data_IF_166386028691
#
_entry.id   IF_166386028691
#
_cell.length_a   1.000
_cell.length_b   1.000
_cell.length_c   1.000
_cell.angle_alpha   90.00
_cell.angle_beta   90.00
_cell.angle_gamma   90.00
#
_symmetry.space_group_name_H-M   'P 1'
#
loop_
_entity.id
_entity.type
_entity.pdbx_description
1 polymer ?
#
# COMPACT_ATOMS: atom_id res chain seq x y z
N UNK A 1 4.87 34.64 -11.54
CA UNK A 1 4.43 34.44 -12.74
C UNK A 1 3.48 36.05 -12.99
N UNK A 2 3.66 36.22 -14.65
CA UNK A 2 2.61 37.58 -15.25
C UNK A 2 1.67 37.02 -15.26
N UNK A 3 0.56 37.60 -16.03
CA UNK A 3 -0.85 37.06 -15.47
C UNK A 3 -1.02 36.67 -17.23
N UNK A 4 0.04 36.84 -18.15
CA UNK A 4 0.11 36.62 -19.41
C UNK A 4 0.56 35.57 -19.71
N UNK A 5 1.68 35.00 -18.90
CA UNK A 5 2.08 33.29 -18.93
C UNK A 5 1.80 32.57 -18.28
N UNK A 6 0.63 32.91 -17.24
CA UNK A 6 -0.35 32.19 -16.61
C UNK A 6 -1.10 31.37 -17.49
N UNK A 7 -2.12 32.59 -18.48
CA UNK A 7 -3.17 32.30 -19.17
C UNK A 7 -2.27 30.97 -20.62
N UNK A 8 -1.41 31.47 -20.82
CA UNK A 8 -0.06 30.59 -21.84
C UNK A 8 -0.73 29.44 -21.28
N UNK A 9 0.03 28.83 -20.22
CA UNK A 9 0.17 27.70 -19.59
C UNK A 9 -1.67 27.16 -19.38
N UNK A 10 -2.18 27.39 -18.71
CA UNK A 10 -3.75 26.92 -18.85
C UNK A 10 -4.10 26.95 -20.17
N UNK A 11 -3.59 27.75 -21.04
CA UNK A 11 -4.53 27.33 -22.40
C UNK A 11 -5.78 28.45 -22.59
N UNK A 12 -5.88 28.79 -21.80
CA UNK A 12 -6.82 30.43 -22.03
C UNK A 12 -6.56 31.62 -22.67
N UNK A 13 -7.61 31.83 -23.07
CA UNK A 13 -7.60 33.65 -23.95
C UNK A 13 -7.77 34.54 -22.63
N UNK A 14 -7.57 35.73 -23.06
CA UNK A 14 -7.76 36.91 -22.01
C UNK A 14 -8.97 36.84 -22.23
N UNK A 15 -9.82 36.61 -22.54
CA UNK A 15 -11.37 37.59 -22.57
C UNK A 15 -11.86 36.67 -21.83
N UNK A 16 -11.86 35.26 -22.35
CA UNK A 16 -12.26 33.84 -21.59
C UNK A 16 -11.62 34.21 -19.85
N UNK A 17 -10.78 34.85 -19.74
CA UNK A 17 -10.64 34.72 -18.30
C UNK A 17 -11.00 36.38 -17.79
N UNK A 18 -11.14 37.15 -18.43
CA UNK A 18 -11.95 38.30 -18.08
C UNK A 18 -13.47 38.43 -17.68
N UNK A 19 -13.79 37.28 -18.52
CA UNK A 19 -14.92 36.70 -18.29
C UNK A 19 -15.70 35.76 -17.18
N UNK A 20 -14.31 35.06 -16.48
CA UNK A 20 -14.64 34.08 -15.68
C UNK A 20 -14.49 35.15 -14.78
N UNK A 21 -13.55 36.18 -14.29
CA UNK A 21 -13.57 36.39 -13.15
C UNK A 21 -14.29 37.65 -12.44
N UNK A 22 -15.45 37.59 -13.21
CA UNK A 22 -16.95 38.86 -13.66
C UNK A 22 -17.93 37.51 -12.65
N UNK A 23 -17.56 36.29 -13.71
CA UNK A 23 -18.33 35.68 -12.64
C UNK A 23 -18.55 35.22 -10.79
N UNK A 24 -19.90 35.15 -10.48
CA UNK A 24 -19.66 34.23 -9.09
C UNK A 24 -21.02 33.65 -8.51
N UNK A 25 -20.45 33.17 -7.81
CA UNK A 25 -21.30 32.33 -7.63
C UNK A 25 -20.12 30.59 -7.30
N UNK A 26 -20.76 29.44 -6.48
CA UNK A 26 -19.79 28.44 -6.36
C UNK A 26 -19.81 27.45 -7.47
N UNK A 27 -20.97 27.71 -8.59
CA UNK A 27 -20.67 27.35 -10.07
C UNK A 27 -20.99 27.91 -10.74
N UNK A 28 -20.68 29.81 -10.55
CA UNK A 28 -20.78 30.36 -11.45
C UNK A 28 -19.40 30.18 -12.67
N UNK A 29 -19.02 29.51 -13.71
CA UNK A 29 -17.72 29.61 -14.62
C UNK A 29 -17.06 28.05 -14.86
N UNK A 30 -17.73 26.69 -13.88
CA UNK A 30 -17.42 25.78 -13.95
C UNK A 30 -17.31 25.28 -15.96
N UNK A 31 -18.33 26.22 -16.47
CA UNK A 31 -18.04 25.56 -17.79
C UNK A 31 -16.91 26.32 -18.53
N UNK A 32 -16.09 27.48 -18.17
CA UNK A 32 -15.01 27.83 -18.69
C UNK A 32 -13.69 26.83 -18.86
N UNK A 33 -12.92 27.32 -19.80
CA UNK A 33 -11.61 26.92 -20.01
C UNK A 33 -10.86 27.09 -18.98
N UNK A 34 -10.77 28.52 -18.56
CA UNK A 34 -9.95 29.36 -17.32
C UNK A 34 -10.05 28.45 -15.78
N UNK A 35 -11.44 28.11 -15.49
CA UNK A 35 -11.82 27.25 -14.54
C UNK A 35 -10.67 25.96 -14.56
N UNK A 36 -10.85 25.01 -16.01
CA UNK A 36 -10.53 23.45 -15.86
C UNK A 36 -8.99 24.18 -15.90
N UNK A 37 -8.45 25.10 -16.61
CA UNK A 37 -7.33 24.54 -17.11
C UNK A 37 -6.42 25.25 -15.46
N UNK A 38 -7.26 26.58 -14.62
CA UNK A 38 -6.37 26.65 -13.48
C UNK A 38 -6.32 25.87 -12.48
N UNK A 39 -7.79 24.95 -12.32
CA UNK A 39 -7.47 23.26 -11.64
C UNK A 39 -6.14 22.89 -11.46
N UNK A 40 -6.03 22.06 -12.67
CA UNK A 40 -5.11 21.34 -13.25
C UNK A 40 -3.48 22.02 -13.17
N UNK A 41 -3.46 23.69 -13.09
CA UNK A 41 -2.32 24.41 -13.20
C UNK A 41 -1.64 23.98 -11.12
N UNK A 42 -2.83 24.43 -10.87
CA UNK A 42 -2.72 24.75 -9.12
C UNK A 42 -2.50 23.18 -8.42
N UNK A 43 -3.30 21.83 -8.94
CA UNK A 43 -2.96 20.73 -8.52
C UNK A 43 -1.25 20.05 -8.77
N UNK A 44 -0.84 20.97 -9.99
CA UNK A 44 0.63 20.17 -10.20
C UNK A 44 1.70 21.16 -9.61
N UNK A 45 1.38 22.53 -9.37
CA UNK A 45 2.44 23.48 -8.32
C UNK A 45 1.65 22.56 -6.97
N UNK A 46 1.20 22.16 -6.77
CA UNK A 46 0.79 21.91 -5.06
C UNK A 46 1.55 20.25 -5.10
N UNK A 47 1.58 19.22 -5.94
CA UNK A 47 2.16 17.72 -5.73
C UNK A 47 4.18 18.64 -6.33
N UNK A 48 3.88 19.13 -7.24
CA UNK A 48 6.04 20.12 -7.28
C UNK A 48 6.19 20.43 -5.28
N UNK A 49 5.15 21.22 -5.25
CA UNK A 49 5.64 21.75 -3.76
C UNK A 49 5.98 20.74 -2.18
N UNK A 50 4.86 19.45 -2.55
CA UNK A 50 4.84 18.55 -1.86
C UNK A 50 6.01 17.59 -1.93
N UNK A 51 6.70 17.44 -3.36
CA UNK A 51 7.56 16.86 -3.74
C UNK A 51 9.29 17.75 -3.17
N UNK A 52 9.26 19.29 -3.23
CA UNK A 52 10.01 19.62 -3.26
C UNK A 52 10.34 19.34 -1.32
N UNK A 53 9.53 19.86 -0.51
CA UNK A 53 9.37 19.34 0.84
C UNK A 53 9.65 18.14 0.95
N UNK A 54 9.26 16.93 0.51
CA UNK A 54 9.74 15.91 1.08
C UNK A 54 11.17 15.30 0.64
N UNK A 55 11.63 16.16 -0.64
CA UNK A 55 13.02 15.94 -0.84
C UNK A 55 14.26 17.01 -0.05
N UNK A 56 13.62 18.45 0.28
CA UNK A 56 14.33 19.15 1.50
C UNK A 56 14.50 18.05 2.48
N UNK A 57 13.07 17.63 3.18
CA UNK A 57 13.18 16.76 4.53
C UNK A 57 13.60 15.54 4.13
N UNK A 58 13.95 14.69 3.07
CA UNK A 58 15.17 14.02 2.23
C UNK A 58 16.84 14.48 2.64
N UNK A 59 17.25 15.69 2.15
CA UNK A 59 18.40 16.21 2.38
C UNK A 59 18.94 16.44 3.57
N UNK A 60 17.45 17.72 4.54
CA UNK A 60 17.98 17.50 5.83
C UNK A 60 18.21 16.05 6.41
N UNK A 61 17.84 15.17 6.34
CA UNK A 61 18.70 13.76 7.03
C UNK A 61 19.78 13.10 6.11
N UNK A 62 19.98 13.63 5.45
CA UNK A 62 21.41 13.39 4.58
C UNK A 62 22.54 14.10 4.81
N UNK A 63 22.35 15.42 5.78
CA UNK A 63 23.50 15.92 6.02
C UNK A 63 24.40 14.99 6.84
N UNK A 64 25.73 14.88 7.18
CA UNK A 64 26.56 14.28 8.21
C UNK A 64 27.03 15.17 9.37
N UNK A 65 26.73 14.47 10.34
CA UNK A 65 27.22 15.13 11.89
C UNK A 65 28.82 15.25 11.63
N UNK A 66 28.85 16.68 11.42
CA UNK A 66 30.48 17.31 11.88
C UNK A 66 31.31 16.88 13.22
N UNK A 67 32.34 15.97 12.97
CA UNK A 67 32.85 15.42 13.98
C UNK A 67 33.75 16.81 14.41
N UNK A 68 33.36 16.65 16.18
CA UNK A 68 34.57 17.79 16.54
C UNK A 68 35.01 16.66 17.73
N UNK A 69 36.18 16.73 17.16
CA UNK A 69 37.44 15.59 18.06
C UNK A 69 38.06 16.58 19.56
N UNK A 70 38.33 16.02 20.51
CA UNK A 70 38.48 16.20 21.41
C UNK A 70 38.09 15.12 22.98
N UNK A 71 38.58 13.73 23.28
CA UNK A 71 40.12 13.58 23.78
C UNK A 71 39.18 13.58 25.70
N UNK A 72 38.93 12.08 26.31
CA UNK A 72 40.04 11.16 26.98
C UNK A 72 39.24 10.11 27.26
N UNK A 73 40.31 9.46 28.08
CA UNK A 73 39.99 7.53 28.83
C UNK A 73 39.22 7.95 29.96
N UNK A 74 38.49 6.50 29.67
CA UNK A 74 38.11 5.87 31.07
C UNK A 74 37.29 4.03 30.57
N UNK A 75 37.99 3.25 31.40
CA UNK A 75 37.16 1.77 30.91
C UNK A 75 35.97 1.32 32.17
N UNK A 76 35.56 0.63 31.67
CA UNK A 76 34.76 -0.73 31.55
C UNK A 76 33.46 -1.12 31.78
N UNK A 77 33.40 -2.41 31.08
CA UNK A 77 32.49 -3.57 31.25
C UNK A 77 31.46 -3.33 30.08
N UNK A 78 31.87 -4.39 29.38
CA UNK A 78 30.70 -4.80 28.19
C UNK A 78 29.49 -5.90 28.91
N UNK A 79 28.47 -6.79 28.54
CA UNK A 79 27.51 -6.48 26.83
C UNK A 79 26.83 -6.33 26.99
N UNK A 80 25.98 -6.15 25.54
CA UNK A 80 25.53 -6.68 24.59
C UNK A 80 24.16 -7.01 24.60
N UNK A 81 23.21 -5.79 24.33
CA UNK A 81 22.09 -6.18 23.76
C UNK A 81 22.05 -5.40 21.90
N UNK A 82 22.57 -5.52 20.97
CA UNK A 82 22.88 -4.83 19.48
C UNK A 82 21.90 -5.93 19.14
N UNK A 83 20.39 -5.30 18.85
CA UNK A 83 19.12 -4.81 17.87
C UNK A 83 19.99 -5.12 16.23
N UNK A 84 20.59 -5.91 15.74
CA UNK A 84 21.30 -5.84 14.59
C UNK A 84 19.84 -5.88 13.59
N UNK A 85 19.46 -4.95 13.13
CA UNK A 85 18.78 -4.31 11.70
C UNK A 85 19.42 -5.08 11.03
N UNK A 86 18.66 -6.63 10.87
CA UNK A 86 18.56 -7.30 9.10
C UNK A 86 18.81 -6.46 8.34
N UNK A 87 20.27 -6.39 7.58
CA UNK A 87 20.28 -5.72 6.07
C UNK A 87 19.79 -6.74 5.21
N UNK A 88 18.58 -6.30 4.69
CA UNK A 88 17.75 -6.91 3.85
C UNK A 88 18.63 -6.30 1.88
N UNK A 89 19.61 -7.54 1.73
CA UNK A 89 19.76 -7.79 0.63
C UNK A 89 19.03 -7.70 -0.55
N UNK A 90 19.01 -7.16 -1.66
CA UNK A 90 18.34 -7.00 -2.83
C UNK A 90 18.41 -8.03 -3.43
N UNK A 91 17.72 -9.84 -2.80
CA UNK A 91 17.40 -10.80 -3.51
C UNK A 91 16.49 -10.28 -4.88
N UNK A 92 16.63 -11.14 -5.75
CA UNK A 92 15.55 -10.93 -6.63
C UNK A 92 14.23 -11.24 -6.59
N UNK A 93 13.00 -10.57 -6.92
CA UNK A 93 11.84 -10.86 -6.58
C UNK A 93 11.67 -12.33 -6.91
N UNK A 94 12.15 -13.27 -7.60
CA UNK A 94 11.90 -14.75 -7.64
C UNK A 94 12.53 -15.46 -6.41
N UNK A 95 13.90 -14.83 -6.01
CA UNK A 95 14.42 -16.06 -4.97
C UNK A 95 13.83 -15.06 -3.63
N UNK A 96 13.40 -14.57 -3.43
CA UNK A 96 12.48 -14.25 -2.12
C UNK A 96 10.81 -14.90 -1.99
N UNK A 97 10.37 -15.07 -3.27
CA UNK A 97 9.62 -16.35 -3.03
C UNK A 97 9.68 -17.42 -2.96
N UNK A 98 10.70 -18.55 -3.76
CA UNK A 98 11.24 -19.36 -3.10
C UNK A 98 11.85 -19.31 -1.51
N UNK A 99 12.57 -18.47 -0.92
CA UNK A 99 12.38 -18.19 0.45
C UNK A 99 10.94 -18.45 1.03
N UNK A 100 9.95 -17.77 0.64
CA UNK A 100 8.91 -17.62 1.67
C UNK A 100 8.43 -19.44 1.33
N UNK A 101 8.67 -20.22 0.43
CA UNK A 101 7.28 -21.32 0.24
C UNK A 101 8.49 -22.19 0.94
N UNK A 102 9.65 -22.28 1.19
CA UNK A 102 10.58 -23.02 2.09
C UNK A 102 10.28 -23.06 3.26
N UNK A 103 9.29 -22.23 4.03
CA UNK A 103 8.73 -21.97 4.99
C UNK A 103 7.77 -22.80 4.97
N UNK A 104 8.16 -24.38 5.62
CA UNK A 104 6.86 -25.33 6.23
C UNK A 104 5.73 -24.72 7.18
N UNK A 105 4.34 -24.64 6.83
CA UNK A 105 3.44 -24.23 7.54
C UNK A 105 2.69 -25.69 8.27
N UNK A 106 2.36 -25.86 9.45
CA UNK A 106 1.20 -26.76 10.03
C UNK A 106 0.10 -27.20 9.16
N UNK A 107 -0.02 -27.84 8.37
CA UNK A 107 -1.20 -28.07 7.73
C UNK A 107 -2.74 -28.03 7.94
N UNK A 108 -2.83 -28.11 9.14
CA UNK A 108 -4.21 -27.81 10.01
C UNK A 108 -4.18 -26.71 10.93
N UNK A 109 -3.69 -25.69 9.68
CA UNK A 109 -3.74 -24.28 10.07
C UNK A 109 -5.18 -23.49 10.03
N UNK A 110 -6.34 -22.48 10.89
CA UNK A 110 -7.17 -22.26 10.76
C UNK A 110 -7.10 -21.07 10.15
N UNK A 111 -7.96 -19.86 9.51
CA UNK A 111 -7.43 -19.25 9.05
C UNK A 111 -7.95 -17.67 9.54
N UNK A 112 -7.13 -16.66 10.65
CA UNK A 112 -7.43 -15.50 11.34
C UNK A 112 -7.84 -14.19 11.18
N UNK A 113 -7.21 -13.75 9.61
CA UNK A 113 -7.26 -12.61 9.21
C UNK A 113 -8.48 -12.41 8.63
N UNK A 114 -9.03 -11.34 8.50
CA UNK A 114 -10.33 -10.86 7.37
C UNK A 114 -9.46 -10.75 6.29
N UNK A 115 -10.60 -11.04 5.08
CA UNK A 115 -10.55 -10.55 3.65
C UNK A 115 -10.08 -9.14 3.32
N UNK A 116 -10.83 -8.39 4.23
CA UNK A 116 -10.14 -6.62 4.02
C UNK A 116 -8.60 -6.75 4.08
N UNK A 117 -8.42 -7.31 5.35
CA UNK A 117 -6.73 -7.14 5.63
C UNK A 117 -5.61 -8.08 4.65
N UNK A 118 -6.08 -9.07 3.98
CA UNK A 118 -5.28 -9.81 3.28
C UNK A 118 -5.62 -9.11 2.25
N UNK A 119 -6.94 -8.48 1.69
CA UNK A 119 -6.49 -7.48 0.67
C UNK A 119 -5.33 -6.08 0.86
N UNK A 120 -5.71 -5.52 2.03
CA UNK A 120 -4.42 -4.35 2.05
C UNK A 120 -2.69 -5.14 2.14
N UNK A 121 -2.71 -6.08 2.55
CA UNK A 121 -1.37 -6.97 2.63
C UNK A 121 -1.10 -7.40 1.16
N UNK A 122 -2.31 -8.36 -0.32
CA UNK A 122 -1.96 -7.86 -1.53
C UNK A 122 -1.34 -6.65 -1.83
N UNK A 123 -2.21 -5.82 -1.77
CA UNK A 123 -2.13 -4.20 -2.07
C UNK A 123 -0.46 -3.82 -1.74
N UNK A 124 -0.25 -3.96 -0.44
CA UNK A 124 1.12 -3.29 -0.01
C UNK A 124 2.32 -4.16 -0.70
N UNK A 125 2.10 -5.20 -0.94
CA UNK A 125 3.15 -6.28 -1.74
C UNK A 125 3.70 -6.19 -2.89
N UNK A 126 2.23 -5.23 -3.88
CA UNK A 126 2.41 -5.03 -5.31
C UNK A 126 2.91 -3.66 -5.27
N UNK A 127 2.48 -2.62 -4.12
CA UNK A 127 2.60 -1.45 -4.17
C UNK A 127 4.37 -1.41 -3.82
N UNK A 128 4.91 -2.35 -2.84
CA UNK A 128 6.53 -2.01 -2.58
C UNK A 128 7.04 -2.79 -3.55
N UNK A 129 6.43 -3.94 -4.87
CA UNK A 129 7.30 -3.82 -5.95
C UNK A 129 8.26 -5.10 -5.40
N UNK A 130 7.79 -5.83 -4.58
CA UNK A 130 8.48 -7.19 -4.39
C UNK A 130 8.16 -8.02 -5.39
N UNK A 131 7.04 -8.30 -6.08
CA UNK A 131 6.84 -9.04 -6.87
C UNK A 131 5.58 -8.59 -7.65
N UNK A 132 5.27 -8.79 -9.05
CA UNK A 132 4.24 -8.48 -10.34
C UNK A 132 3.18 -9.21 -9.93
N UNK A 133 1.93 -8.86 -10.29
CA UNK A 133 1.26 -10.06 -9.88
C UNK A 133 0.61 -10.92 -10.54
N UNK A 134 1.51 -11.17 -12.21
CA UNK A 134 1.27 -12.23 -12.50
C UNK A 134 2.25 -13.00 -12.43
N UNK A 135 3.87 -12.83 -11.58
CA UNK A 135 4.10 -13.88 -10.54
C UNK A 135 3.71 -14.39 -9.26
N UNK A 136 3.21 -13.23 -9.09
CA UNK A 136 2.55 -13.75 -7.29
C UNK A 136 1.11 -15.22 -8.03
N UNK A 137 0.47 -14.77 -8.99
CA UNK A 137 -0.64 -15.58 -9.01
C UNK A 137 0.07 -16.75 -9.84
N UNK A 138 0.75 -17.20 -10.71
CA UNK A 138 1.35 -17.90 -10.80
C UNK A 138 2.04 -18.95 -9.81
N UNK A 139 2.73 -18.12 -8.80
CA UNK A 139 3.56 -18.88 -8.08
C UNK A 139 2.72 -19.90 -7.08
N UNK A 140 0.88 -19.11 -6.58
CA UNK A 140 0.45 -19.12 -5.79
C UNK A 140 -0.47 -20.36 -6.40
N UNK A 141 -0.65 -20.65 -7.72
CA UNK A 141 -1.39 -21.62 -8.45
C UNK A 141 -2.45 -20.62 -8.57
N UNK A 142 -3.01 -19.67 -9.05
CA UNK A 142 -4.22 -18.90 -9.10
C UNK A 142 -4.15 -17.80 -10.51
N UNK A 143 -5.35 -17.77 -11.03
CA UNK A 143 -5.69 -16.81 -12.62
C UNK A 143 -5.43 -15.72 -11.68
N UNK A 144 -4.85 -14.74 -12.68
CA UNK A 144 -4.42 -13.43 -12.50
C UNK A 144 -5.64 -12.62 -12.65
N UNK A 145 -6.83 -13.20 -13.00
CA UNK A 145 -8.22 -12.76 -12.79
C UNK A 145 -9.16 -13.06 -11.48
N UNK A 146 -8.97 -13.96 -11.18
CA UNK A 146 -9.38 -14.00 -9.84
C UNK A 146 -8.84 -12.95 -8.67
N UNK A 147 -7.43 -12.84 -9.16
CA UNK A 147 -7.00 -11.99 -8.45
C UNK A 147 -7.32 -10.48 -8.40
N UNK A 148 -7.56 -10.31 -9.53
CA UNK A 148 -8.13 -9.07 -9.83
C UNK A 148 -9.64 -8.57 -9.22
N UNK A 149 -10.74 -9.97 -9.38
CA UNK A 149 -12.02 -10.04 -9.18
C UNK A 149 -11.58 -10.03 -7.53
N UNK A 150 -11.07 -10.52 -6.42
CA UNK A 150 -10.80 -10.44 -5.17
C UNK A 150 -10.07 -8.93 -4.05
N UNK A 151 -9.34 -8.37 -5.59
CA UNK A 151 -8.74 -7.23 -5.18
C UNK A 151 -10.27 -6.17 -5.48
N UNK A 152 -11.22 -6.34 -6.12
CA UNK A 152 -12.46 -5.42 -6.72
C UNK A 152 -13.11 -5.55 -5.42
N UNK A 153 -13.45 -6.28 -4.93
CA UNK A 153 -14.48 -7.09 -3.59
C UNK A 153 -14.48 -5.79 -2.71
N UNK A 154 -15.36 -6.08 -1.51
CA UNK A 154 -15.57 -5.02 -0.85
C UNK A 154 -16.52 -5.06 0.79
N UNK A 155 -15.43 -6.13 1.96
CA UNK A 155 -15.94 -6.30 3.09
C UNK A 155 -15.88 -7.08 3.92
N UNK A 156 -15.67 -7.34 4.96
CA UNK A 156 -14.96 -8.21 5.91
C UNK A 156 -14.64 -9.81 5.29
N UNK A 157 -15.82 -9.97 4.67
CA UNK A 157 -15.90 -11.31 4.43
C UNK A 157 -16.66 -11.60 2.99
N UNK A 158 -16.54 -10.58 2.20
CA UNK A 158 -16.62 -10.95 0.65
C UNK A 158 -15.02 -11.33 0.02
N UNK A 159 -15.29 -12.81 -0.46
CA UNK A 159 -14.24 -13.66 -0.95
C UNK A 159 -13.95 -14.00 0.17
N UNK A 160 -14.75 -14.49 1.09
CA UNK A 160 -14.30 -16.10 1.62
C UNK A 160 -13.68 -17.13 1.18
N UNK A 161 -14.76 -17.40 0.28
CA UNK A 161 -14.70 -18.87 -0.26
C UNK A 161 -13.66 -18.54 -2.07
N UNK A 162 -12.68 -17.56 -1.94
CA UNK A 162 -12.05 -17.44 -2.86
C UNK A 162 -10.85 -18.52 -3.06
N UNK A 163 -10.20 -19.50 -3.83
CA UNK A 163 -9.16 -19.83 -3.74
C UNK A 163 -7.99 -18.83 -3.46
N UNK A 164 -7.87 -17.62 -3.80
CA UNK A 164 -6.97 -16.60 -3.68
C UNK A 164 -7.13 -16.01 -2.13
N UNK A 165 -7.99 -16.25 -1.58
CA UNK A 165 -7.73 -15.62 0.15
C UNK A 165 -7.36 -16.66 0.60
N UNK A 166 -7.54 -17.99 0.98
CA UNK A 166 -7.02 -19.28 1.60
C UNK A 166 -5.28 -19.25 1.15
N UNK A 167 -4.17 -19.14 -0.11
CA UNK A 167 -3.47 -19.05 -0.47
C UNK A 167 -2.87 -18.18 -0.39
N UNK A 168 -3.55 -16.60 -0.84
CA UNK A 168 -2.52 -15.47 -0.19
C UNK A 168 -2.80 -14.84 1.56
N UNK A 169 -3.51 -15.82 2.78
CA UNK A 169 -2.89 -15.82 3.63
C UNK A 169 -2.27 -16.49 4.42
N UNK A 170 -2.01 -18.04 4.01
CA UNK A 170 -0.92 -18.58 4.14
C UNK A 170 0.72 -17.84 3.41
N UNK A 171 0.70 -17.60 2.23
CA UNK A 171 1.57 -16.62 1.91
C UNK A 171 2.17 -15.77 2.56
N UNK A 172 1.19 -15.08 3.34
CA UNK A 172 1.44 -13.97 4.44
C UNK A 172 2.10 -14.47 5.57
N UNK A 173 1.84 -15.52 6.31
CA UNK A 173 1.78 -16.35 7.18
C UNK A 173 3.18 -16.72 6.63
N UNK A 174 3.99 -17.33 5.71
CA UNK A 174 5.14 -18.04 5.66
C UNK A 174 5.78 -16.61 5.71
N UNK A 175 5.46 -15.42 5.14
CA UNK A 175 6.88 -14.07 5.02
C UNK A 175 6.86 -13.99 6.46
N UNK A 176 5.69 -13.59 7.42
CA UNK A 176 5.88 -13.54 8.68
C UNK A 176 6.47 -14.33 9.44
N UNK A 177 6.59 -15.23 9.58
CA UNK A 177 7.50 -16.34 9.85
C UNK A 177 9.27 -16.09 10.20
N UNK A 178 9.45 -15.93 8.32
CA UNK A 178 10.41 -15.61 7.82
C UNK A 178 11.03 -14.28 8.15
N UNK A 179 10.18 -12.94 8.26
CA UNK A 179 10.63 -11.74 8.85
C UNK A 179 10.61 -11.42 10.72
N UNK A 180 10.24 -13.15 11.32
CA UNK A 180 10.14 -13.06 12.36
C UNK A 180 9.27 -12.02 13.25
N UNK A 181 8.22 -11.44 12.59
CA UNK A 181 7.16 -10.88 12.87
C UNK A 181 6.29 -11.33 13.89
N UNK A 182 5.53 -10.25 14.85
CA UNK A 182 4.61 -10.90 15.75
C UNK A 182 3.36 -10.83 15.37
N UNK A 183 2.57 -11.44 15.85
CA UNK A 183 0.95 -11.90 15.68
C UNK A 183 0.32 -10.39 15.54
N UNK A 184 -0.74 -9.40 14.73
CA UNK A 184 -1.29 -8.91 15.28
C UNK A 184 -2.18 -8.87 16.38
N UNK A 185 -2.53 -7.87 16.60
CA UNK A 185 -3.87 -7.89 17.89
C UNK A 185 -4.96 -7.87 17.49
N UNK A 186 -5.49 -8.27 16.55
CA UNK A 186 -6.59 -8.42 15.60
C UNK A 186 -6.70 -10.23 15.36
N UNK A 187 -5.55 -10.94 15.38
CA UNK A 187 -5.37 -12.29 15.27
C UNK A 187 -5.18 -12.76 16.62
N UNK A 188 -4.83 -11.99 17.67
CA UNK A 188 -4.91 -12.80 19.06
C UNK A 188 -6.40 -12.62 19.60
N UNK A 189 -6.93 -11.55 19.44
CA UNK A 189 -8.55 -11.59 19.08
C UNK A 189 -9.29 -12.41 18.72
N UNK A 190 -9.22 -12.83 17.56
CA UNK A 190 -9.97 -13.97 16.83
C UNK A 190 -9.55 -15.29 17.46
N UNK A 191 -8.33 -15.87 17.73
CA UNK A 191 -7.76 -16.70 18.21
C UNK A 191 -8.14 -16.67 19.43
N UNK A 192 -8.72 -16.05 20.61
CA UNK A 192 -9.42 -16.20 21.53
C UNK A 192 -10.90 -16.54 21.42
N UNK A 193 -11.50 -15.36 20.48
CA UNK A 193 -13.11 -16.02 20.35
C UNK A 193 -13.41 -16.94 19.83
N UNK A 194 -12.74 -17.53 18.48
CA UNK A 194 -12.96 -18.62 17.96
C UNK A 194 -11.77 -19.22 17.31
N UNK A 195 -11.26 -19.81 18.04
CA UNK A 195 -10.36 -21.11 18.02
C UNK A 195 -10.06 -21.72 16.47
N UNK A 196 -11.33 -21.90 15.96
CA UNK A 196 -11.19 -22.73 14.77
C UNK A 196 -10.85 -21.63 13.52
N UNK A 197 -10.90 -20.41 13.32
CA UNK A 197 -10.40 -19.84 12.76
C UNK A 197 -12.30 -19.37 11.56
N UNK A 198 -11.65 -18.55 11.06
CA UNK A 198 -13.10 -18.13 9.97
C UNK A 198 -13.65 -19.01 9.00
N UNK A 199 -14.50 -19.57 8.40
CA UNK A 199 -15.47 -20.36 7.36
C UNK A 199 -14.29 -20.25 6.50
N UNK A 200 -14.20 -21.10 5.65
CA UNK A 200 -13.54 -20.29 3.95
C UNK A 200 -14.96 -21.39 3.23
N UNK A 201 -16.39 -21.33 3.47
CA UNK A 201 -17.26 -21.35 2.49
C UNK A 201 -17.90 -20.45 1.97
N UNK A 202 -18.44 -20.26 1.02
CA UNK A 202 -19.69 -18.94 0.45
C UNK A 202 -20.58 -19.15 1.35
N UNK A 203 -21.30 -18.33 1.63
CA UNK A 203 -22.61 -18.21 2.28
C UNK A 203 -23.49 -18.74 1.25
N UNK A 204 -23.63 -19.71 0.82
CA UNK A 204 -24.92 -19.45 -0.51
C UNK A 204 -25.87 -19.30 -0.49
N UNK A 205 -26.68 -18.82 0.73
CA UNK A 205 -27.74 -18.75 1.07
C UNK A 205 -28.55 -17.37 0.61
N UNK A 206 -27.43 -16.77 0.48
CA UNK A 206 -27.83 -15.23 -0.24
C UNK A 206 -27.97 -15.39 -2.22
N UNK A 207 -28.27 -16.39 -2.71
CA UNK A 207 -28.47 -16.59 -3.98
C UNK A 207 -29.55 -15.37 -4.16
N UNK A 208 -29.64 -14.80 -5.65
CA UNK A 208 -30.41 -14.26 -6.16
C UNK A 208 -31.84 -15.22 -6.82
N UNK A 209 -32.40 -14.61 -5.65
CA UNK A 209 -34.14 -15.34 -6.22
C UNK A 209 -34.98 -14.59 -7.36
N UNK A 210 -34.60 -15.33 -8.36
CA UNK A 210 -35.10 -15.12 -9.37
C UNK A 210 -36.93 -15.20 -9.46
N UNK A 211 -37.50 -13.75 -9.20
CA UNK A 211 -38.87 -14.21 -8.75
C UNK A 211 -39.10 -13.69 -10.87
N UNK A 212 -40.16 -14.96 -11.19
CA UNK A 212 -40.60 -14.66 -12.62
C UNK A 212 -41.35 -13.81 -12.76
#
# INVERSE_FOLDING_TARGET
>A
MTQAAFLKQIGANSNSYQRYMKLKGPYGGCDNSTYSGSLHFFYQREKKEKKAKEAEKAAKKAAPKRKKATGDDSEDEAPLVASKKAKTTKLTGADRLAQIEAVELPENLGVYDDCDVVRDYLQQFIIAKECTQVALAAHLNFSVASLRKYLAMRGKREGSGSIVYKAAYFFFEKLRLLENKPKSNKRLKIEKTMPQGYSLERDSKYGWVYCP
#
